data_IF_997619016535
#
_entry.id   IF_997619016535
#
_cell.length_a   1.000
_cell.length_b   1.000
_cell.length_c   1.000
_cell.angle_alpha   90.00
_cell.angle_beta   90.00
_cell.angle_gamma   90.00
#
_symmetry.space_group_name_H-M   'P 1'
#
loop_
_entity.id
_entity.type
_entity.pdbx_description
1 polymer ?
#
# COMPACT_ATOMS: atom_id res chain seq x y z
N UNK A 1 9.40 1.76 -37.85
CA UNK A 1 9.40 0.90 -36.54
C UNK A 1 8.67 -0.54 -36.70
N UNK A 2 7.65 -0.87 -37.17
CA UNK A 2 6.59 -2.01 -37.40
C UNK A 2 7.26 -3.22 -38.23
N UNK A 3 7.98 -2.42 -39.44
CA UNK A 3 8.59 -3.07 -40.72
C UNK A 3 10.01 -3.71 -40.16
N UNK A 4 10.85 -3.35 -39.25
CA UNK A 4 11.75 -3.60 -39.11
C UNK A 4 11.53 -4.45 -37.75
N UNK A 5 10.94 -4.56 -36.52
CA UNK A 5 10.56 -5.08 -35.16
C UNK A 5 10.05 -6.73 -36.43
N UNK A 6 9.24 -6.68 -37.22
CA UNK A 6 8.81 -7.87 -37.91
C UNK A 6 10.09 -8.80 -38.37
N UNK A 7 11.12 -8.18 -39.24
CA UNK A 7 12.35 -8.80 -39.89
C UNK A 7 13.05 -9.30 -38.78
N UNK A 8 13.50 -8.74 -37.79
CA UNK A 8 14.13 -9.10 -36.25
C UNK A 8 13.26 -10.21 -35.54
N UNK A 9 12.19 -10.12 -35.52
CA UNK A 9 11.49 -11.14 -34.39
C UNK A 9 10.41 -11.49 -35.28
N UNK A 10 10.60 -12.43 -36.44
CA UNK A 10 9.19 -12.93 -37.01
C UNK A 10 8.71 -13.70 -36.28
N UNK A 11 8.42 -14.46 -35.23
CA UNK A 11 7.75 -15.30 -34.22
C UNK A 11 6.79 -14.37 -33.71
N UNK A 12 6.80 -12.88 -33.79
CA UNK A 12 5.88 -12.29 -32.74
C UNK A 12 5.03 -11.20 -33.95
N UNK A 13 4.03 -12.01 -34.15
CA UNK A 13 2.57 -11.43 -34.61
C UNK A 13 1.98 -10.31 -33.61
N UNK A 14 2.82 -8.92 -33.99
CA UNK A 14 2.69 -7.58 -33.63
C UNK A 14 2.12 -6.87 -34.47
N UNK A 15 0.60 -6.31 -34.37
CA UNK A 15 0.36 -5.17 -35.25
C UNK A 15 1.16 -3.72 -35.07
N UNK A 16 1.17 -2.91 -36.02
CA UNK A 16 1.99 -1.79 -36.18
C UNK A 16 1.22 -0.57 -35.07
N UNK A 17 0.10 -0.62 -34.64
CA UNK A 17 -0.67 0.20 -33.59
C UNK A 17 -0.40 -0.66 -32.18
N UNK A 18 -0.51 -1.84 -32.10
CA UNK A 18 0.01 -2.99 -30.67
C UNK A 18 1.40 -2.26 -30.51
N UNK A 19 2.32 -2.16 -31.13
CA UNK A 19 3.67 -1.63 -30.85
C UNK A 19 4.26 -0.30 -30.87
N UNK A 20 3.22 0.98 -31.05
CA UNK A 20 3.01 1.99 -30.65
C UNK A 20 2.62 2.15 -29.26
N UNK A 21 1.26 1.81 -29.03
CA UNK A 21 0.85 1.42 -27.74
C UNK A 21 1.63 1.21 -26.62
N UNK A 22 2.54 0.17 -27.11
CA UNK A 22 3.51 -0.47 -25.98
C UNK A 22 4.39 0.57 -25.54
N UNK A 23 5.15 1.09 -27.06
CA UNK A 23 6.45 1.97 -26.90
C UNK A 23 5.75 3.58 -25.74
N UNK A 24 4.70 3.75 -26.19
CA UNK A 24 3.67 4.58 -25.43
C UNK A 24 3.70 4.84 -23.92
N UNK A 25 3.30 3.13 -23.43
CA UNK A 25 3.13 2.78 -22.12
C UNK A 25 4.36 3.11 -21.67
N UNK A 26 5.20 2.24 -22.16
CA UNK A 26 6.82 2.30 -21.91
C UNK A 26 7.66 3.57 -21.55
N UNK A 27 7.06 4.39 -22.48
CA UNK A 27 7.83 6.05 -22.24
C UNK A 27 6.54 6.66 -20.99
N UNK A 28 5.64 6.32 -20.92
CA UNK A 28 4.85 7.37 -19.85
C UNK A 28 5.24 6.33 -18.19
N UNK A 29 5.37 5.26 -18.45
CA UNK A 29 5.85 4.05 -17.09
C UNK A 29 6.85 4.67 -16.65
N UNK A 30 7.67 5.67 -16.72
CA UNK A 30 9.07 5.82 -16.40
C UNK A 30 9.68 4.47 -15.64
N UNK A 31 9.30 3.61 -16.62
CA UNK A 31 10.23 2.34 -15.94
C UNK A 31 11.89 2.11 -15.97
N UNK A 32 12.14 2.97 -16.84
CA UNK A 32 13.61 3.47 -17.53
C UNK A 32 14.09 4.27 -16.98
N UNK A 33 14.78 4.64 -16.38
CA UNK A 33 15.78 5.86 -16.13
C UNK A 33 16.14 6.86 -17.28
N UNK A 34 16.65 8.05 -17.40
CA UNK A 34 16.47 8.80 -18.62
C UNK A 34 17.50 8.22 -19.09
N UNK A 35 18.87 8.19 -18.17
CA UNK A 35 20.54 7.57 -18.35
C UNK A 35 20.36 6.12 -18.97
N UNK A 36 19.17 5.69 -18.79
CA UNK A 36 19.19 4.05 -19.52
C UNK A 36 18.10 3.91 -20.70
N UNK A 37 17.58 4.91 -20.98
CA UNK A 37 17.28 5.27 -22.07
C UNK A 37 17.94 5.60 -23.43
N UNK A 38 18.62 6.61 -22.83
CA UNK A 38 20.09 7.26 -23.44
C UNK A 38 20.89 6.22 -24.15
N UNK A 39 21.51 4.71 -23.23
CA UNK A 39 21.86 4.15 -23.22
C UNK A 39 21.81 2.80 -24.40
N UNK A 40 20.14 2.97 -24.03
CA UNK A 40 19.50 1.88 -25.06
C UNK A 40 19.19 2.35 -26.54
N UNK A 41 19.06 3.88 -26.40
CA UNK A 41 19.18 4.18 -27.52
C UNK A 41 19.91 4.26 -28.57
N UNK A 42 21.28 4.83 -27.98
CA UNK A 42 22.72 4.12 -28.34
C UNK A 42 22.78 2.97 -28.86
N UNK A 43 22.79 1.94 -27.99
CA UNK A 43 22.91 0.42 -28.49
C UNK A 43 21.83 0.16 -29.77
N UNK A 44 20.84 0.87 -29.68
CA UNK A 44 19.46 0.61 -30.93
C UNK A 44 19.92 1.25 -32.36
N UNK A 45 20.83 1.99 -32.30
CA UNK A 45 21.68 2.45 -33.55
C UNK A 45 22.49 1.81 -33.62
N UNK A 46 22.55 0.85 -35.27
CA UNK A 46 23.37 0.07 -35.45
C UNK A 46 24.52 0.99 -36.06
N UNK A 47 26.02 0.73 -35.46
CA UNK A 47 27.10 1.66 -35.58
C UNK A 47 27.08 1.54 -37.32
N UNK A 48 26.63 2.45 -37.94
CA UNK A 48 26.81 2.82 -39.41
C UNK A 48 27.86 3.73 -39.60
N UNK A 49 28.82 3.55 -39.81
CA UNK A 49 30.44 4.33 -39.70
C UNK A 49 30.39 5.29 -41.21
N UNK A 50 30.70 6.89 -40.60
CA UNK A 50 31.10 7.88 -41.53
C UNK A 50 30.09 8.64 -42.39
N UNK A 51 30.60 10.30 -41.92
CA UNK A 51 30.14 11.34 -42.98
C UNK A 51 28.87 12.29 -42.95
N UNK A 52 29.15 13.23 -41.30
CA UNK A 52 29.25 14.68 -41.70
C UNK A 52 28.35 15.49 -40.92
N UNK A 53 29.61 16.15 -40.15
CA UNK A 53 30.06 18.02 -40.08
C UNK A 53 29.17 18.65 -39.76
N UNK A 54 29.76 19.60 -38.99
CA UNK A 54 29.36 20.92 -38.22
C UNK A 54 28.22 21.04 -37.08
N UNK A 55 28.72 21.27 -36.25
CA UNK A 55 29.18 22.71 -35.40
C UNK A 55 27.64 22.81 -34.54
N UNK A 56 28.02 23.32 -33.20
CA UNK A 56 27.95 24.28 -32.56
C UNK A 56 27.81 24.16 -30.79
N UNK A 57 28.50 24.72 -30.47
CA UNK A 57 28.55 25.87 -29.18
C UNK A 57 28.62 24.85 -27.67
N UNK A 58 30.18 24.29 -27.36
CA UNK A 58 30.56 24.46 -25.54
C UNK A 58 29.75 25.47 -24.72
N UNK A 59 29.67 25.74 -23.44
CA UNK A 59 30.79 25.26 -22.80
C UNK A 59 30.46 24.05 -21.41
N UNK A 60 30.91 23.36 -21.04
CA UNK A 60 31.73 23.03 -19.88
C UNK A 60 32.19 24.39 -18.87
N UNK A 61 32.02 23.52 -17.85
CA UNK A 61 32.67 23.73 -16.61
C UNK A 61 33.58 22.91 -15.95
N UNK A 62 34.63 22.76 -15.95
CA UNK A 62 35.49 21.92 -15.26
C UNK A 62 35.70 22.62 -13.94
N UNK A 63 36.01 22.19 -12.66
CA UNK A 63 36.97 22.69 -12.14
C UNK A 63 37.39 21.30 -11.02
N UNK A 64 38.14 20.92 -11.28
CA UNK A 64 39.59 19.95 -10.52
C UNK A 64 40.28 20.49 -9.72
N UNK A 65 41.36 20.52 -8.76
CA UNK A 65 42.49 20.99 -7.91
C UNK A 65 41.97 22.23 -7.26
N UNK A 66 42.38 22.15 -5.65
CA UNK A 66 43.80 21.60 -5.35
C UNK A 66 43.95 21.41 -3.71
N UNK A 67 44.86 20.85 -3.07
CA UNK A 67 45.35 20.84 -1.58
C UNK A 67 45.83 21.77 -1.49
N UNK A 68 45.87 22.62 0.17
CA UNK A 68 47.14 22.90 0.71
C UNK A 68 46.84 22.32 2.47
N UNK A 69 47.92 21.79 2.42
CA UNK A 69 47.86 21.81 3.99
C UNK A 69 48.38 23.33 4.12
N UNK A 70 48.44 23.14 6.04
CA UNK A 70 48.79 23.84 6.94
C UNK A 70 48.18 24.03 7.70
N UNK A 71 48.31 23.56 9.33
CA UNK A 71 47.89 23.54 10.81
C UNK A 71 49.29 23.64 11.31
N UNK A 72 49.97 24.53 11.41
CA UNK A 72 50.61 24.77 12.84
C UNK A 72 50.88 23.68 14.19
N UNK A 73 51.99 23.23 14.14
CA UNK A 73 52.74 23.24 15.03
C UNK A 73 53.24 24.79 16.14
N UNK A 74 52.98 24.53 16.75
CA UNK A 74 53.57 25.49 18.28
C UNK A 74 53.80 24.76 19.15
N UNK A 75 54.97 24.96 19.96
CA UNK A 75 56.06 24.19 20.54
C UNK A 75 55.53 24.05 22.38
N UNK A 76 55.52 23.03 22.50
CA UNK A 76 55.36 22.98 24.09
C UNK A 76 56.52 23.21 24.92
N UNK A 77 56.65 24.59 25.38
CA UNK A 77 57.58 25.09 26.13
C UNK A 77 57.06 24.48 27.50
N UNK A 78 57.65 23.83 28.00
CA UNK A 78 58.46 23.18 28.99
C UNK A 78 58.42 23.99 29.91
N UNK A 79 58.11 24.88 30.38
CA UNK A 79 58.39 25.56 31.65
C UNK A 79 58.43 24.64 33.02
N UNK A 80 59.52 24.07 33.57
CA UNK A 80 59.57 23.61 35.15
C UNK A 80 59.06 24.63 36.13
N UNK A 81 57.74 25.04 36.73
CA UNK A 81 57.25 25.46 37.97
C UNK A 81 56.58 24.33 38.72
N UNK A 82 57.49 23.83 39.38
CA UNK A 82 57.22 22.83 40.51
C UNK A 82 56.66 23.21 42.03
N UNK A 83 55.13 23.35 41.86
CA UNK A 83 54.69 23.67 42.50
C UNK A 83 52.89 23.62 42.91
N UNK A 84 52.37 22.93 41.60
CA UNK A 84 51.03 22.93 41.14
C UNK A 84 50.70 21.41 41.36
N UNK A 85 51.41 20.47 41.01
CA UNK A 85 51.44 18.70 40.98
C UNK A 85 50.59 18.39 42.12
N UNK A 86 50.45 18.70 43.47
CA UNK A 86 49.16 18.29 44.33
C UNK A 86 47.91 18.68 44.34
N UNK A 87 47.97 19.93 43.69
CA UNK A 87 46.72 20.32 43.79
C UNK A 87 46.04 20.08 42.44
N UNK A 88 46.72 19.68 41.43
CA UNK A 88 46.05 19.07 40.40
C UNK A 88 45.85 17.10 40.77
N UNK A 89 47.05 17.35 41.41
CA UNK A 89 46.63 15.35 41.79
C UNK A 89 45.54 15.13 42.64
N UNK A 90 45.07 16.25 43.45
CA UNK A 90 44.21 16.24 44.69
C UNK A 90 42.91 16.43 44.02
N UNK A 91 42.66 17.34 42.54
CA UNK A 91 41.44 17.53 41.98
C UNK A 91 41.38 15.87 40.85
N UNK A 92 42.49 15.70 40.99
CA UNK A 92 42.13 14.68 39.91
C UNK A 92 41.71 12.83 40.95
N UNK A 93 42.46 13.16 41.81
CA UNK A 93 41.59 12.45 42.90
C UNK A 93 40.59 12.31 43.51
N UNK A 94 39.98 13.82 43.35
CA UNK A 94 38.62 14.16 44.02
C UNK A 94 37.69 13.90 42.56
N UNK A 95 38.05 13.87 41.35
CA UNK A 95 37.05 13.88 40.57
C UNK A 95 37.09 11.90 40.05
N UNK A 96 37.94 11.55 40.58
CA UNK A 96 37.92 9.79 40.60
C UNK A 96 37.45 9.18 41.63
N UNK A 97 37.34 10.04 42.89
CA UNK A 97 36.43 9.57 43.79
C UNK A 97 35.18 9.74 43.39
N UNK A 98 34.67 11.10 43.24
CA UNK A 98 33.28 11.06 42.27
C UNK A 98 32.88 10.60 41.69
N UNK A 99 33.92 10.01 40.17
CA UNK A 99 33.08 9.27 39.44
C UNK A 99 33.00 7.51 39.84
N UNK A 100 33.85 6.89 40.94
CA UNK A 100 33.68 5.49 41.43
C UNK A 100 32.18 6.13 42.55
N UNK A 101 32.42 6.87 42.83
CA UNK A 101 30.86 7.02 43.81
C UNK A 101 29.64 7.33 42.96
N UNK A 102 29.58 7.37 41.78
CA UNK A 102 28.28 7.73 40.66
C UNK A 102 28.70 6.74 39.98
N UNK A 103 29.47 5.63 39.37
CA UNK A 103 29.49 4.13 39.05
C UNK A 103 28.45 3.08 40.12
N UNK A 104 28.75 3.38 41.78
CA UNK A 104 28.37 2.66 42.70
C UNK A 104 26.80 2.99 42.45
N UNK A 105 26.37 4.49 42.54
CA UNK A 105 25.08 4.82 42.86
C UNK A 105 24.57 4.26 41.70
N UNK A 106 24.94 4.37 40.21
CA UNK A 106 24.24 3.70 39.15
C UNK A 106 24.27 2.31 38.94
N UNK A 107 25.13 1.11 39.85
CA UNK A 107 24.94 -0.09 39.88
C UNK A 107 24.17 -0.61 41.23
N UNK A 108 23.60 0.11 41.63
CA UNK A 108 22.95 -0.21 43.29
C UNK A 108 21.48 0.73 42.67
N UNK A 109 21.44 1.22 41.92
CA UNK A 109 20.23 1.42 40.98
C UNK A 109 19.29 0.67 40.29
N UNK A 110 18.13 0.26 40.29
CA UNK A 110 17.52 -0.94 39.77
C UNK A 110 17.99 -0.59 37.99
N UNK A 111 17.77 -1.88 37.20
CA UNK A 111 17.66 -0.95 35.59
C UNK A 111 16.75 -0.10 35.59
N UNK A 112 15.50 -0.21 35.65
CA UNK A 112 14.34 1.06 35.34
C UNK A 112 14.79 2.52 35.98
N UNK A 113 15.23 2.64 36.51
CA UNK A 113 15.53 3.88 37.12
C UNK A 113 17.07 4.61 37.04
N UNK A 114 18.00 3.54 36.14
CA UNK A 114 19.26 4.02 35.54
C UNK A 114 19.16 5.34 34.38
N UNK A 115 19.97 6.40 34.54
CA UNK A 115 19.98 7.55 33.60
C UNK A 115 20.04 6.75 31.99
N UNK A 116 19.36 6.38 31.38
CA UNK A 116 19.33 6.19 29.96
C UNK A 116 20.25 7.08 29.03
N UNK A 117 21.55 6.39 28.62
CA UNK A 117 22.37 7.19 27.54
C UNK A 117 21.60 7.85 26.27
N UNK A 118 21.98 9.16 26.11
CA UNK A 118 21.34 10.34 25.13
C UNK A 118 21.36 9.57 23.70
N UNK A 119 22.68 9.24 23.55
CA UNK A 119 22.77 7.90 22.48
C UNK A 119 22.32 6.89 22.21
N UNK A 120 21.83 5.75 23.25
CA UNK A 120 20.54 4.69 23.17
C UNK A 120 19.22 5.07 23.10
N UNK A 121 18.80 6.44 23.32
CA UNK A 121 17.57 7.18 22.99
C UNK A 121 17.45 7.72 21.65
N UNK A 122 18.37 8.16 20.76
CA UNK A 122 18.54 8.46 19.33
C UNK A 122 18.88 7.42 18.63
N UNK A 123 19.24 6.22 19.33
CA UNK A 123 19.18 4.67 18.30
C UNK A 123 17.75 4.63 18.44
N UNK A 124 16.79 4.78 19.26
CA UNK A 124 15.47 4.13 19.26
C UNK A 124 14.52 4.97 18.74
N UNK A 125 14.80 6.26 19.10
CA UNK A 125 13.92 7.34 17.88
C UNK A 125 14.18 7.26 16.57
N UNK A 126 15.10 6.87 15.78
CA UNK A 126 15.27 6.42 15.03
C UNK A 126 14.78 5.46 14.18
N UNK A 127 14.61 4.13 15.22
CA UNK A 127 14.01 3.14 14.85
C UNK A 127 12.37 3.15 14.68
N UNK A 128 12.54 3.77 15.73
CA UNK A 128 10.69 4.59 16.11
C UNK A 128 9.88 5.14 14.36
N UNK A 129 11.20 6.12 13.96
CA UNK A 129 10.52 6.76 12.69
C UNK A 129 10.31 6.24 11.57
N UNK A 130 11.65 5.15 11.50
CA UNK A 130 11.82 3.79 10.13
C UNK A 130 10.59 2.93 10.34
N UNK A 131 10.06 2.67 11.49
CA UNK A 131 9.04 2.06 11.83
C UNK A 131 7.44 2.61 11.31
N UNK A 132 7.31 3.89 11.77
CA UNK A 132 6.59 4.62 11.29
C UNK A 132 6.17 4.91 10.01
N UNK A 133 7.39 5.30 9.14
CA UNK A 133 7.76 5.04 7.76
C UNK A 133 7.18 4.00 7.11
N UNK A 134 7.74 3.00 7.18
CA UNK A 134 7.48 1.52 6.58
C UNK A 134 5.77 1.68 6.87
N UNK A 135 5.32 1.39 8.21
CA UNK A 135 3.73 1.66 8.37
C UNK A 135 3.04 2.70 6.94
N UNK A 136 3.64 3.74 7.01
CA UNK A 136 2.69 4.37 6.43
C UNK A 136 3.23 4.13 4.85
N UNK A 137 4.07 3.58 4.55
CA UNK A 137 4.32 2.51 3.06
C UNK A 137 3.65 1.52 3.02
N UNK A 138 3.31 0.65 3.86
CA UNK A 138 2.09 -0.62 3.99
C UNK A 138 0.52 0.17 3.67
N UNK A 139 0.37 0.91 4.52
CA UNK A 139 -0.90 1.18 4.51
C UNK A 139 -1.35 1.95 3.41
N UNK A 140 -0.46 3.23 2.08
CA UNK A 140 -0.50 3.61 1.35
C UNK A 140 -0.79 2.64 0.22
N UNK A 141 0.03 1.63 -0.01
CA UNK A 141 0.32 0.04 -1.03
C UNK A 141 -1.32 -0.38 -0.91
N UNK A 142 -1.66 -0.80 1.05
CA UNK A 142 -2.58 -1.84 0.72
C UNK A 142 -4.22 -0.62 0.61
N UNK A 143 -4.13 0.77 0.62
CA UNK A 143 -5.04 1.60 0.06
C UNK A 143 -5.06 1.50 -1.58
N UNK A 144 -4.03 1.69 -2.05
CA UNK A 144 -3.85 1.71 -3.45
C UNK A 144 -4.17 0.30 -4.01
N UNK A 145 -3.80 -0.56 -3.55
CA UNK A 145 -4.55 -2.37 -4.43
C UNK A 145 -6.13 -2.29 -4.14
N UNK A 146 -6.51 -1.97 -2.89
CA UNK A 146 -8.33 -1.62 -2.33
C UNK A 146 -8.55 -0.90 -3.41
N UNK A 147 -7.80 0.16 -3.54
CA UNK A 147 -8.93 1.02 -4.93
C UNK A 147 -8.73 0.95 -6.24
N UNK A 148 -7.83 -0.01 -6.67
CA UNK A 148 -7.42 -0.83 -8.18
C UNK A 148 -8.75 -1.69 -8.35
N UNK A 149 -8.65 -2.48 -7.30
CA UNK A 149 -9.77 -3.78 -7.24
C UNK A 149 -10.92 -3.49 -6.93
N UNK A 150 -11.93 -2.18 -6.53
CA UNK A 150 -12.54 -1.14 -6.42
C UNK A 150 -12.59 -0.96 -7.89
N UNK A 151 -11.92 -0.32 -8.88
CA UNK A 151 -11.83 -0.19 -10.10
C UNK A 151 -12.26 -1.06 -10.88
N UNK A 152 -11.13 -2.06 -10.99
CA UNK A 152 -11.27 -3.09 -11.60
C UNK A 152 -12.96 -3.96 -11.83
N UNK A 153 -13.38 -4.42 -10.31
CA UNK A 153 -14.54 -4.77 -9.85
C UNK A 153 -15.89 -4.20 -10.49
N UNK A 154 -15.29 -2.56 -10.44
CA UNK A 154 -16.49 -1.76 -11.43
C UNK A 154 -16.76 -1.72 -12.70
N UNK A 155 -15.31 -2.10 -13.06
CA UNK A 155 -14.82 -1.81 -14.74
C UNK A 155 -16.04 -3.04 -15.36
N UNK A 156 -15.63 -4.66 -14.34
CA UNK A 156 -16.10 -5.26 -14.80
C UNK A 156 -17.90 -5.87 -14.63
N UNK A 157 -18.35 -5.34 -13.56
CA UNK A 157 -19.98 -5.23 -13.55
C UNK A 157 -20.74 -4.24 -14.66
N UNK A 158 -19.78 -2.61 -15.31
CA UNK A 158 -20.25 -2.14 -15.87
C UNK A 158 -20.28 -3.13 -17.48
N UNK A 159 -19.00 -3.07 -17.90
CA UNK A 159 -19.16 -4.32 -18.89
C UNK A 159 -20.21 -5.14 -19.30
N UNK A 160 -20.57 -6.00 -17.66
CA UNK A 160 -21.34 -7.26 -17.46
C UNK A 160 -22.78 -6.38 -17.76
N UNK A 161 -22.73 -5.39 -17.34
CA UNK A 161 -24.42 -5.14 -17.76
C UNK A 161 -24.60 -4.45 -18.64
N UNK A 162 -23.70 -3.86 -19.31
CA UNK A 162 -23.43 -3.37 -20.78
C UNK A 162 -23.58 -4.56 -21.95
N UNK A 163 -23.32 -5.83 -21.34
CA UNK A 163 -23.28 -6.93 -22.47
C UNK A 163 -25.00 -8.24 -22.04
N UNK A 164 -25.79 -7.43 -20.65
CA UNK A 164 -26.41 -8.27 -20.34
C UNK A 164 -27.47 -7.56 -21.27
N UNK A 165 -27.39 -5.77 -21.49
CA UNK A 165 -28.42 -4.89 -21.98
C UNK A 165 -28.35 -5.30 -23.74
N UNK A 166 -27.38 -5.85 -23.78
CA UNK A 166 -26.83 -5.67 -25.31
C UNK A 166 -27.34 -7.27 -26.23
N UNK A 167 -26.48 -8.23 -25.43
CA UNK A 167 -26.53 -9.68 -25.43
C UNK A 167 -26.24 -10.21 -24.55
N UNK A 168 -27.51 -10.75 -23.66
CA UNK A 168 -27.48 -11.59 -22.61
C UNK A 168 -27.39 -12.87 -22.68
N UNK A 169 -26.98 -13.57 -23.78
CA UNK A 169 -26.48 -15.24 -24.18
C UNK A 169 -24.99 -15.27 -23.78
N UNK A 170 -24.30 -14.15 -24.55
CA UNK A 170 -22.81 -13.91 -24.30
C UNK A 170 -22.72 -13.72 -23.00
N UNK A 171 -23.17 -13.09 -22.58
CA UNK A 171 -23.18 -12.68 -20.93
C UNK A 171 -23.08 -14.13 -20.15
N UNK A 172 -24.32 -14.95 -20.40
CA UNK A 172 -24.32 -16.49 -19.78
C UNK A 172 -23.30 -17.35 -20.17
N UNK A 173 -22.92 -17.22 -21.54
CA UNK A 173 -21.91 -18.29 -21.90
C UNK A 173 -20.76 -17.84 -21.15
N UNK A 174 -20.44 -16.91 -20.86
CA UNK A 174 -18.98 -15.85 -20.09
C UNK A 174 -19.20 -16.22 -18.95
N UNK A 175 -20.29 -16.66 -17.98
CA UNK A 175 -20.82 -16.76 -16.72
C UNK A 175 -20.57 -18.38 -16.67
N UNK A 176 -20.69 -19.61 -17.50
CA UNK A 176 -20.43 -20.55 -17.93
C UNK A 176 -19.35 -20.71 -17.56
N UNK A 177 -18.70 -21.35 -16.17
CA UNK A 177 -17.29 -22.01 -16.32
C UNK A 177 -17.59 -22.83 -17.43
N UNK A 178 -16.42 -22.81 -18.20
CA UNK A 178 -15.80 -24.55 -19.09
C UNK A 178 -16.37 -25.34 -17.87
N UNK A 179 -16.82 -25.83 -18.09
CA UNK A 179 -17.62 -26.99 -17.28
C UNK A 179 -16.90 -28.23 -16.94
N UNK A 180 -16.61 -29.17 -16.30
CA UNK A 180 -16.51 -30.42 -16.20
C UNK A 180 -18.00 -30.90 -17.03
N UNK A 181 -18.34 -31.07 -17.94
CA UNK A 181 -19.35 -31.20 -18.31
C UNK A 181 -19.82 -32.83 -17.82
N UNK A 182 -20.75 -32.29 -16.58
CA UNK A 182 -21.09 -33.89 -16.13
C UNK A 182 -21.76 -34.78 -16.94
N UNK A 183 -20.87 -35.77 -17.55
CA UNK A 183 -21.19 -36.73 -18.12
C UNK A 183 -22.53 -37.81 -17.79
N UNK A 184 -23.25 -37.32 -16.82
CA UNK A 184 -24.66 -37.53 -16.29
C UNK A 184 -25.63 -36.97 -17.80
N UNK A 185 -26.39 -38.67 -17.81
CA UNK A 185 -27.65 -37.67 -18.37
C UNK A 185 -28.29 -36.97 -17.89
N UNK A 186 -29.37 -35.85 -18.73
CA UNK A 186 -30.17 -34.76 -18.51
C UNK A 186 -31.03 -35.22 -17.44
N UNK A 187 -31.24 -34.60 -16.06
CA UNK A 187 -32.72 -35.17 -15.33
C UNK A 187 -33.88 -34.82 -16.18
N UNK A 188 -34.82 -35.97 -15.78
CA UNK A 188 -36.32 -35.42 -16.26
C UNK A 188 -36.31 -34.14 -15.73
N UNK A 189 -37.75 -33.89 -16.51
CA UNK A 189 -38.98 -32.71 -15.94
C UNK A 189 -39.36 -33.02 -14.86
N UNK A 190 -40.14 -34.31 -14.80
CA UNK A 190 -40.63 -34.98 -13.80
C UNK A 190 -40.19 -35.06 -12.15
N UNK A 191 -39.12 -35.68 -12.58
CA UNK A 191 -38.12 -36.40 -11.78
C UNK A 191 -37.87 -34.86 -10.65
N UNK A 192 -37.43 -33.69 -11.08
CA UNK A 192 -36.64 -32.86 -11.25
C UNK A 192 -37.79 -32.51 -10.30
N UNK A 193 -39.27 -32.09 -11.08
CA UNK A 193 -40.56 -31.40 -10.24
C UNK A 193 -40.76 -31.95 -8.98
N UNK A 194 -40.85 -33.50 -8.93
CA UNK A 194 -41.09 -34.16 -7.87
C UNK A 194 -40.22 -33.94 -7.31
N UNK A 195 -38.64 -33.80 -6.91
CA UNK A 195 -37.94 -33.54 -5.88
C UNK A 195 -38.05 -32.62 -5.21
N UNK A 196 -38.30 -31.52 -6.11
CA UNK A 196 -38.68 -30.20 -5.23
C UNK A 196 -39.91 -29.95 -4.61
N UNK A 197 -41.25 -30.50 -4.95
CA UNK A 197 -42.07 -30.84 -4.41
C UNK A 197 -41.97 -31.60 -3.27
N UNK A 198 -41.03 -32.48 -3.15
CA UNK A 198 -41.12 -33.15 -1.79
C UNK A 198 -40.14 -32.41 -0.89
N UNK A 199 -39.32 -31.73 -1.32
CA UNK A 199 -38.88 -30.59 -0.53
C UNK A 199 -39.50 -30.09 0.48
N UNK A 200 -40.64 -29.07 -0.67
CA UNK A 200 -41.10 -27.81 0.14
C UNK A 200 -42.72 -28.08 0.41
N UNK A 201 -43.08 -29.01 -0.20
CA UNK A 201 -44.89 -29.53 -0.17
C UNK A 201 -44.95 -29.92 0.77
N UNK A 202 -44.07 -30.96 1.47
CA UNK A 202 -43.96 -32.09 2.76
C UNK A 202 -44.18 -30.98 3.32
N UNK A 203 -44.89 -30.91 4.85
CA UNK A 203 -44.09 -29.57 5.95
C UNK A 203 -43.62 -30.93 6.74
N UNK A 204 -42.32 -30.37 6.63
CA UNK A 204 -41.07 -31.44 7.49
C UNK A 204 -41.21 -30.43 9.52
N UNK A 205 -41.82 -30.96 10.34
CA UNK A 205 -41.75 -30.60 11.96
C UNK A 205 -40.51 -30.28 11.65
N UNK A 206 -39.20 -29.48 12.26
CA UNK A 206 -37.91 -29.86 12.19
C UNK A 206 -37.93 -29.46 13.91
N UNK A 207 -37.60 -30.69 14.86
CA UNK A 207 -37.08 -30.65 15.64
C UNK A 207 -36.55 -29.19 15.77
N UNK A 208 -37.06 -28.28 16.72
CA UNK A 208 -36.31 -27.18 16.88
C UNK A 208 -35.83 -27.20 18.01
N UNK A 209 -34.76 -27.58 18.26
CA UNK A 209 -33.49 -27.86 19.15
C UNK A 209 -33.61 -27.43 20.07
N UNK A 210 -33.28 -27.56 21.26
CA UNK A 210 -32.96 -27.42 22.87
C UNK A 210 -33.19 -25.91 22.94
N UNK A 211 -32.12 -25.35 22.28
CA UNK A 211 -31.80 -24.07 22.03
C UNK A 211 -33.03 -22.82 22.20
N UNK A 212 -33.86 -23.28 21.55
CA UNK A 212 -35.45 -22.67 21.13
C UNK A 212 -36.18 -22.04 22.63
N UNK A 213 -35.80 -23.36 23.50
CA UNK A 213 -36.54 -23.26 25.20
C UNK A 213 -35.18 -22.22 25.80
N UNK A 214 -34.12 -22.35 25.72
CA UNK A 214 -32.93 -21.80 26.30
C UNK A 214 -32.76 -20.19 26.05
N UNK A 215 -33.28 -19.47 24.32
CA UNK A 215 -33.10 -18.21 24.39
C UNK A 215 -34.23 -17.61 24.54
N UNK A 216 -35.60 -18.52 24.57
CA UNK A 216 -36.99 -18.18 24.46
C UNK A 216 -36.87 -17.82 26.68
N UNK A 217 -36.07 -18.97 27.32
CA UNK A 217 -35.86 -18.33 28.70
C UNK A 217 -34.55 -17.05 28.58
N UNK A 218 -33.90 -17.14 27.85
CA UNK A 218 -33.61 -15.70 27.77
C UNK A 218 -34.29 -14.57 27.72
N UNK A 219 -35.18 -14.87 26.95
CA UNK A 219 -35.88 -13.65 26.16
C UNK A 219 -36.97 -13.05 27.18
N UNK A 220 -37.54 -14.08 28.14
CA UNK A 220 -38.55 -14.05 29.07
C UNK A 220 -38.34 -12.68 29.81
N UNK A 221 -37.01 -12.09 30.31
CA UNK A 221 -37.09 -11.24 30.83
C UNK A 221 -36.95 -10.13 30.15
N UNK A 222 -36.94 -10.14 28.70
CA UNK A 222 -36.84 -8.89 27.91
C UNK A 222 -38.62 -8.21 27.52
N UNK A 223 -38.76 -7.36 27.88
CA UNK A 223 -40.10 -6.79 27.73
C UNK A 223 -40.06 -6.25 25.75
N UNK A 224 -40.84 -6.75 25.57
CA UNK A 224 -41.88 -6.51 24.10
C UNK A 224 -40.97 -5.17 23.77
N UNK A 225 -40.26 -5.04 22.69
CA UNK A 225 -39.77 -3.57 21.90
C UNK A 225 -41.77 -3.10 21.97
N UNK A 226 -41.82 -1.86 22.38
CA UNK A 226 -42.88 -1.12 21.97
C UNK A 226 -42.99 -1.00 20.40
N UNK A 227 -43.78 -0.40 19.61
CA UNK A 227 -44.15 -0.37 18.40
C UNK A 227 -43.45 0.71 18.02
N UNK A 228 -42.28 1.05 17.15
CA UNK A 228 -41.58 2.05 17.20
C UNK A 228 -42.38 2.67 15.80
N UNK A 229 -43.07 3.80 16.07
CA UNK A 229 -43.81 4.56 15.24
C UNK A 229 -42.77 5.51 14.75
N UNK A 230 -42.09 5.47 12.85
CA UNK A 230 -40.99 6.37 12.70
C UNK A 230 -41.93 7.27 12.29
N UNK A 231 -41.54 8.76 12.79
CA UNK A 231 -42.60 10.18 12.63
C UNK A 231 -41.81 11.05 11.14
N UNK A 232 -41.63 11.70 10.45
CA UNK A 232 -41.21 12.88 10.00
C UNK A 232 -40.13 13.92 10.08
N UNK A 233 -40.55 13.89 11.54
CA UNK A 233 -39.45 14.49 12.64
C UNK A 233 -38.53 13.82 12.99
N UNK A 234 -38.23 12.27 12.97
CA UNK A 234 -37.18 11.35 13.57
C UNK A 234 -36.99 11.32 11.93
N UNK A 235 -37.24 11.28 10.58
CA UNK A 235 -36.69 11.38 9.27
C UNK A 235 -35.89 12.61 9.30
N UNK A 236 -36.28 13.82 9.75
CA UNK A 236 -35.84 14.88 9.35
C UNK A 236 -34.59 15.07 10.21
N UNK A 237 -34.46 14.55 11.62
CA UNK A 237 -33.71 14.54 12.64
C UNK A 237 -32.42 13.42 11.95
N UNK A 238 -32.78 12.52 11.92
CA UNK A 238 -32.08 11.76 10.79
C UNK A 238 -30.90 12.64 10.33
N UNK A 239 -31.78 12.88 9.08
CA UNK A 239 -30.94 13.21 7.73
C UNK A 239 -29.96 14.78 8.28
N UNK A 240 -30.69 16.06 9.01
CA UNK A 240 -30.14 16.84 9.79
C UNK A 240 -28.69 16.25 10.41
N UNK A 241 -28.57 15.18 10.82
CA UNK A 241 -27.20 14.80 11.66
C UNK A 241 -26.51 13.59 10.69
N UNK A 242 -26.84 13.87 9.38
CA UNK A 242 -26.09 12.69 8.44
C UNK A 242 -25.20 13.76 8.01
N UNK A 243 -24.08 13.22 8.22
CA UNK A 243 -22.99 13.64 7.42
C UNK A 243 -22.88 13.44 6.08
N UNK A 244 -22.66 14.86 5.22
CA UNK A 244 -23.32 15.54 3.94
C UNK A 244 -22.92 14.77 2.59
N UNK A 245 -21.70 13.95 2.81
CA UNK A 245 -21.15 12.93 2.10
C UNK A 245 -22.24 12.06 1.56
N UNK A 246 -23.65 11.26 2.98
CA UNK A 246 -24.40 10.59 2.67
C UNK A 246 -25.74 11.02 1.78
N UNK A 247 -25.68 12.32 2.48
CA UNK A 247 -27.19 12.83 1.64
C UNK A 247 -26.94 13.14 0.16
N UNK A 248 -25.49 13.29 -0.65
CA UNK A 248 -25.61 13.43 -1.86
C UNK A 248 -26.10 12.35 -3.21
N UNK A 249 -26.47 11.20 -2.11
CA UNK A 249 -26.95 9.92 -3.31
C UNK A 249 -28.27 10.05 -3.30
N UNK A 250 -28.87 11.07 -2.18
CA UNK A 250 -30.43 10.74 -2.18
C UNK A 250 -30.84 12.21 -2.62
N UNK A 251 -30.46 12.66 -3.67
CA UNK A 251 -31.04 14.05 -4.27
C UNK A 251 -31.11 14.21 -5.62
N UNK A 252 -29.98 13.07 -6.12
CA UNK A 252 -30.73 12.79 -7.34
C UNK A 252 -31.25 12.48 -8.06
N UNK A 253 -32.49 11.89 -6.96
CA UNK A 253 -33.61 11.38 -7.38
C UNK A 253 -34.93 12.42 -7.09
N UNK A 254 -34.82 13.22 -7.21
CA UNK A 254 -36.32 14.30 -6.53
C UNK A 254 -36.27 15.71 -7.78
N UNK A 255 -35.45 15.91 -8.87
CA UNK A 255 -36.37 16.35 -10.08
C UNK A 255 -36.50 15.71 -11.17
N UNK A 256 -37.88 15.04 -11.04
CA UNK A 256 -38.24 14.76 -12.58
C UNK A 256 -39.64 14.53 -12.53
N UNK A 257 -40.36 15.75 -12.29
CA UNK A 257 -41.88 15.65 -12.54
C UNK A 257 -42.21 17.38 -12.79
#
# INVERSE_FOLDING_TARGET
>A
MHRLFAELEPSITATEQNLVDRVRYILRSNIFDVAELERLRREAVPSSGENATAEDSAPQFAEQTENVDAAVNTPVVIDSNDDGTLAQELELEQMRSTLEEAIVETRSTPLENRPRSKRNQAGSDIMQKLTERIDDLKQRIAAWGKRIRRYTERLTRFNQNRLFQSDQKRLYKSLERPMVSGTGPVPNQADTVAFWHSLWSEPVNHNEGPWTEVVASQCAGITSMDPVIITLDDVAEAVRRAPNWKIRDLTGCITTS
#
